data_IF_500355847057
#
_entry.id   IF_500355847057
#
_cell.length_a   1.000
_cell.length_b   1.000
_cell.length_c   1.000
_cell.angle_alpha   90.00
_cell.angle_beta   90.00
_cell.angle_gamma   90.00
#
_symmetry.space_group_name_H-M   'P 1'
#
loop_
_entity.id
_entity.type
_entity.pdbx_description
1 polymer ?
#
# COMPACT_ATOMS: atom_id res chain seq x y z
N UNK A 1 -15.01 10.61 10.79
CA UNK A 1 -15.82 9.44 9.60
C UNK A 1 -14.83 8.80 9.13
N UNK A 2 -15.27 7.66 8.79
CA UNK A 2 -14.21 6.38 8.41
C UNK A 2 -13.65 6.44 6.73
N UNK A 3 -14.70 6.92 6.30
CA UNK A 3 -15.41 6.90 4.75
C UNK A 3 -15.52 5.22 4.28
N UNK A 4 -15.70 4.40 5.09
CA UNK A 4 -15.81 2.85 4.42
C UNK A 4 -16.02 2.87 2.62
N UNK A 5 -17.10 3.96 2.33
CA UNK A 5 -17.46 3.42 0.75
C UNK A 5 -16.63 3.72 -0.13
N UNK A 6 -15.77 4.76 0.01
CA UNK A 6 -14.57 5.08 -0.94
C UNK A 6 -13.69 4.30 -0.96
N UNK A 7 -13.08 3.49 0.60
CA UNK A 7 -11.94 2.51 0.58
C UNK A 7 -12.81 0.73 0.05
N UNK A 8 -13.98 0.58 0.30
CA UNK A 8 -14.82 -0.48 -0.63
C UNK A 8 -14.80 -0.34 -1.99
N UNK A 9 -14.35 0.51 -3.00
CA UNK A 9 -14.86 1.28 -3.95
C UNK A 9 -13.31 1.23 -4.41
N UNK A 10 -12.09 1.59 -3.53
CA UNK A 10 -10.75 1.60 -3.80
C UNK A 10 -10.67 0.24 -4.19
N UNK A 11 -10.82 -0.74 -3.20
CA UNK A 11 -10.17 -2.15 -3.03
C UNK A 11 -10.80 -2.72 -3.94
N UNK A 12 -12.20 -2.33 -4.59
CA UNK A 12 -12.41 -3.12 -5.47
C UNK A 12 -12.14 -2.81 -6.64
N UNK A 13 -12.19 -1.09 -7.24
CA UNK A 13 -11.33 -1.14 -8.64
C UNK A 13 -9.56 -1.74 -8.22
N UNK A 14 -9.09 -1.95 -7.38
CA UNK A 14 -7.65 -2.61 -7.44
C UNK A 14 -7.92 -4.31 -7.50
N UNK A 15 -8.98 -4.63 -7.22
CA UNK A 15 -8.83 -5.64 -7.90
C UNK A 15 -9.27 -5.54 -9.52
N UNK A 16 -10.18 -5.46 -9.91
CA UNK A 16 -10.15 -5.39 -11.34
C UNK A 16 -8.81 -4.80 -12.06
N UNK A 17 -7.60 -4.21 -11.46
CA UNK A 17 -6.54 -3.58 -11.96
C UNK A 17 -5.93 -5.25 -11.95
N UNK A 18 -5.51 -5.43 -10.57
CA UNK A 18 -4.85 -6.87 -10.50
C UNK A 18 -5.52 -8.00 -11.16
N UNK A 19 -6.60 -8.11 -11.69
CA UNK A 19 -7.12 -8.87 -12.74
C UNK A 19 -6.85 -9.26 -14.03
N UNK A 20 -6.28 -7.25 -14.25
CA UNK A 20 -5.78 -7.16 -15.30
C UNK A 20 -4.54 -7.37 -16.13
N UNK A 21 -3.68 -7.01 -14.92
CA UNK A 21 -2.01 -6.47 -14.88
C UNK A 21 -1.08 -7.69 -14.29
N UNK A 22 -1.68 -8.53 -13.47
CA UNK A 22 -1.59 -9.63 -12.84
C UNK A 22 -1.56 -8.39 -11.58
N UNK A 23 -0.15 -9.50 -10.20
CA UNK A 23 -0.04 -8.53 -8.83
C UNK A 23 0.22 -7.44 -8.47
N UNK A 24 1.28 -7.02 -9.99
CA UNK A 24 1.92 -5.59 -10.03
C UNK A 24 0.94 -4.65 -11.06
N UNK A 25 0.95 -3.41 -10.61
CA UNK A 25 -0.17 -2.92 -12.03
C UNK A 25 0.88 -1.70 -12.26
N UNK A 26 0.73 -1.39 -13.40
CA UNK A 26 1.35 0.31 -13.89
C UNK A 26 0.99 1.04 -13.61
N UNK A 27 1.70 2.14 -13.04
CA UNK A 27 1.86 3.47 -12.50
C UNK A 27 0.74 4.06 -13.31
N UNK A 28 0.53 4.08 -14.78
CA UNK A 28 -0.22 4.75 -15.58
C UNK A 28 -1.69 4.26 -15.27
N UNK A 29 -1.64 2.70 -15.20
CA UNK A 29 -3.26 2.39 -14.79
C UNK A 29 -3.60 2.78 -13.51
N UNK A 30 -2.62 3.11 -12.67
CA UNK A 30 -2.99 3.58 -10.63
C UNK A 30 -3.53 5.23 -10.96
N UNK A 31 -2.03 5.93 -11.84
CA UNK A 31 -2.45 7.23 -12.10
C UNK A 31 -4.49 7.49 -12.91
N UNK A 32 -4.90 6.65 -13.46
CA UNK A 32 -5.79 6.57 -14.22
C UNK A 32 -7.32 6.99 -13.20
N UNK A 33 -6.70 6.44 -12.31
CA UNK A 33 -7.92 6.51 -10.40
C UNK A 33 -9.37 5.37 -10.47
N UNK A 34 -9.66 5.38 -9.95
CA UNK A 34 -11.21 4.88 -9.30
C UNK A 34 -12.37 5.47 -10.14
N UNK A 35 -13.26 4.97 -10.15
CA UNK A 35 -14.78 5.96 -9.76
C UNK A 35 -15.12 5.90 -9.17
N UNK A 36 -15.77 7.11 -8.30
CA UNK A 36 -16.31 6.87 -6.44
C UNK A 36 -17.86 8.11 -6.95
N UNK A 37 -18.73 7.60 -6.05
CA UNK A 37 -20.13 8.55 -6.92
C UNK A 37 -19.86 9.58 -8.37
N UNK A 38 -19.76 9.10 -9.54
CA UNK A 38 -19.32 9.34 -10.51
C UNK A 38 -18.23 10.87 -10.75
N UNK A 39 -17.16 10.58 -10.21
CA UNK A 39 -15.88 11.09 -9.82
C UNK A 39 -15.04 10.77 -10.15
N UNK A 40 -13.75 10.57 -10.44
CA UNK A 40 -12.50 10.05 -10.80
C UNK A 40 -11.54 10.60 -9.65
N UNK A 41 -11.41 9.54 -8.66
CA UNK A 41 -10.23 9.58 -7.10
C UNK A 41 -8.87 8.95 -7.85
N UNK A 42 -8.28 9.51 -7.66
CA UNK A 42 -6.58 8.68 -7.51
C UNK A 42 -6.33 7.85 -6.48
N UNK A 43 -6.05 7.06 -6.96
CA UNK A 43 -5.29 5.89 -5.83
C UNK A 43 -4.34 6.34 -5.12
N UNK A 44 -3.30 7.20 -5.20
CA UNK A 44 -1.93 7.13 -4.98
C UNK A 44 -1.62 8.93 -5.19
N UNK A 45 -0.70 9.51 -4.74
CA UNK A 45 0.21 10.45 -5.12
C UNK A 45 1.92 10.02 -5.54
N UNK A 46 1.96 10.54 -7.08
CA UNK A 46 3.36 10.68 -7.54
C UNK A 46 4.50 11.35 -6.36
N UNK A 47 4.34 12.54 -5.91
CA UNK A 47 5.01 13.32 -5.59
C UNK A 47 5.24 13.11 -3.93
N UNK A 48 4.23 12.62 -3.52
CA UNK A 48 4.37 12.06 -1.75
C UNK A 48 4.05 10.70 -1.42
N UNK A 49 4.88 10.14 -0.48
CA UNK A 49 4.33 8.41 0.62
C UNK A 49 2.92 9.05 0.76
N UNK A 50 1.98 9.37 1.39
CA UNK A 50 1.31 9.26 2.02
C UNK A 50 0.29 10.57 1.07
N UNK A 51 -1.17 9.06 1.03
CA UNK A 51 -2.27 10.35 0.07
C UNK A 51 -4.01 10.12 0.76
N UNK A 52 -4.53 11.01 0.71
CA UNK A 52 -5.57 11.39 0.95
C UNK A 52 -6.15 12.06 0.16
N UNK A 53 -7.23 11.56 -0.21
CA UNK A 53 -8.34 11.68 -1.12
C UNK A 53 -9.39 12.82 -0.91
N UNK A 54 -8.60 13.93 -1.13
CA UNK A 54 -9.85 15.15 -0.11
C UNK A 54 -10.80 15.49 -1.02
N UNK A 55 -10.74 15.22 -2.02
CA UNK A 55 -12.80 15.87 -2.90
C UNK A 55 -13.28 14.05 -2.32
N UNK A 56 -13.20 13.61 -2.49
CA UNK A 56 -14.00 12.01 -2.11
C UNK A 56 -13.90 11.61 -0.40
N UNK A 57 -13.07 11.77 0.13
CA UNK A 57 -13.08 11.22 1.69
C UNK A 57 -13.65 12.75 2.43
N UNK A 58 -14.43 12.50 3.26
CA UNK A 58 -14.83 13.42 4.79
C UNK A 58 -14.14 13.35 5.44
N UNK A 59 -13.73 11.99 5.91
CA UNK A 59 -12.64 12.31 7.14
C UNK A 59 -11.21 12.10 6.77
N UNK A 60 -10.49 12.45 7.98
CA UNK A 60 -9.37 12.83 7.94
C UNK A 60 -7.90 11.92 7.22
N UNK A 61 -8.52 10.34 7.81
CA UNK A 61 -7.21 9.35 7.64
C UNK A 61 -7.50 8.99 6.18
N UNK A 62 -5.56 8.90 5.98
CA UNK A 62 -5.35 8.36 4.90
C UNK A 62 -5.93 7.61 3.54
N UNK A 63 -6.13 7.39 2.82
CA UNK A 63 -6.18 6.06 1.63
C UNK A 63 -5.14 5.28 1.80
N UNK A 64 -4.40 5.76 1.36
CA UNK A 64 -3.32 5.01 0.96
C UNK A 64 -1.64 5.81 1.41
N UNK A 65 -0.73 4.56 1.30
CA UNK A 65 0.90 4.62 1.60
C UNK A 65 1.14 4.19 -0.11
N UNK A 66 1.99 4.95 -0.21
CA UNK A 66 3.53 4.03 -1.60
C UNK A 66 4.63 4.34 -0.76
N UNK A 67 5.72 3.46 -1.00
CA UNK A 67 7.08 3.28 -1.11
C UNK A 67 7.81 3.43 -2.14
N UNK A 68 9.12 3.62 -2.72
CA UNK A 68 9.45 3.42 -4.17
C UNK A 68 10.38 1.97 -3.77
N UNK A 69 10.64 1.82 -5.10
CA UNK A 69 11.37 0.46 -5.93
C UNK A 69 13.19 0.97 -5.60
N UNK A 70 13.81 2.36 -5.64
CA UNK A 70 14.31 3.05 -5.40
C UNK A 70 14.78 3.16 -3.59
N UNK A 71 14.17 3.17 -2.81
CA UNK A 71 14.10 3.24 -1.26
C UNK A 71 15.04 2.15 -1.09
N UNK A 72 16.29 2.16 -0.11
CA UNK A 72 16.90 1.19 0.26
C UNK A 72 16.46 -0.49 0.76
N UNK A 73 16.64 -1.50 -0.03
CA UNK A 73 15.84 -2.28 -0.26
C UNK A 73 15.18 -3.13 0.55
N UNK A 74 15.92 -2.43 1.95
CA UNK A 74 15.88 -3.73 3.28
C UNK A 74 15.63 -2.93 4.34
N UNK A 75 15.32 -1.07 4.32
CA UNK A 75 15.40 -0.43 5.56
C UNK A 75 13.98 0.22 5.86
N UNK A 76 13.11 -0.49 5.33
CA UNK A 76 11.87 -0.23 6.43
C UNK A 76 11.80 -1.42 7.23
N UNK A 77 12.22 -1.62 8.40
CA UNK A 77 12.94 -2.14 9.20
C UNK A 77 11.72 -3.28 9.26
N UNK A 78 11.49 -4.37 8.43
CA UNK A 78 10.85 -5.41 8.75
C UNK A 78 10.70 -6.58 10.33
N UNK A 79 9.89 -5.78 10.90
CA UNK A 79 9.43 -6.22 12.28
C UNK A 79 8.75 -7.36 12.33
N UNK A 80 8.90 -8.73 12.82
CA UNK A 80 7.98 -9.72 13.15
C UNK A 80 6.44 -9.17 13.06
N UNK A 81 6.23 -7.80 13.44
CA UNK A 81 4.72 -7.77 13.65
C UNK A 81 4.29 -6.33 12.61
N UNK A 82 5.08 -6.55 11.55
CA UNK A 82 4.72 -5.64 9.94
C UNK A 82 6.16 -5.08 9.57
N UNK A 83 5.85 -3.81 8.98
CA UNK A 83 6.37 -2.68 8.00
C UNK A 83 6.55 -1.45 8.52
N UNK A 84 7.77 -1.23 9.08
CA UNK A 84 8.08 0.48 9.66
C UNK A 84 8.01 1.05 8.42
N UNK A 85 6.93 2.03 8.25
CA UNK A 85 6.92 3.07 7.42
C UNK A 85 7.22 4.57 7.85
N UNK A 86 7.84 4.94 6.88
CA UNK A 86 8.71 6.16 7.46
C UNK A 86 7.69 7.53 7.21
N UNK A 87 7.58 8.44 8.25
CA UNK A 87 6.64 9.61 7.85
C UNK A 87 7.55 10.38 6.54
N UNK A 88 6.32 11.42 6.43
CA UNK A 88 6.81 12.37 5.31
C UNK A 88 7.76 13.45 5.72
N UNK A 89 8.50 13.46 5.37
CA UNK A 89 9.57 14.52 6.54
C UNK A 89 9.92 14.33 7.42
N UNK A 90 10.64 15.56 8.10
CA UNK A 90 11.25 15.66 9.46
C UNK A 90 10.10 16.36 10.44
N UNK A 91 9.01 16.74 10.32
CA UNK A 91 7.97 16.92 10.73
C UNK A 91 7.17 16.38 11.12
N UNK A 92 7.04 15.63 12.63
CA UNK A 92 5.75 14.28 13.02
C UNK A 92 4.39 15.33 12.91
N UNK A 93 3.94 16.55 12.91
CA UNK A 93 2.43 17.13 12.66
C UNK A 93 1.91 18.10 11.17
N UNK A 94 3.38 17.55 10.41
CA UNK A 94 2.71 17.88 9.19
C UNK A 94 1.55 17.27 8.34
N UNK A 95 0.71 17.73 7.09
CA UNK A 95 -0.16 17.34 7.25
C UNK A 95 -0.21 16.07 6.92
N UNK A 96 0.40 15.44 6.16
CA UNK A 96 0.49 14.11 5.47
C UNK A 96 0.89 13.07 6.58
N UNK A 97 1.33 13.28 7.53
CA UNK A 97 1.44 12.73 8.57
C UNK A 97 0.35 12.40 10.01
N UNK A 98 0.03 13.44 9.85
CA UNK A 98 -1.58 13.54 10.48
C UNK A 98 -2.69 13.14 10.36
N UNK A 99 -2.74 12.76 8.76
CA UNK A 99 -3.46 11.85 7.63
C UNK A 99 -3.39 10.17 8.23
N UNK A 100 -2.36 10.10 8.13
CA UNK A 100 -1.61 8.25 8.58
C UNK A 100 -1.94 7.92 10.26
N UNK A 101 -1.86 8.87 10.91
CA UNK A 101 -2.17 8.80 12.24
C UNK A 101 -3.14 9.23 12.39
N UNK A 102 -4.27 9.67 11.65
CA UNK A 102 -5.55 9.28 11.63
C UNK A 102 -6.16 8.66 11.35
N UNK A 103 -5.82 7.48 10.20
CA UNK A 103 -5.77 5.94 9.82
C UNK A 103 -5.72 5.20 11.23
N UNK A 104 -5.01 5.12 12.09
CA UNK A 104 -4.43 4.11 13.16
C UNK A 104 -6.02 4.94 13.97
N UNK A 105 -5.53 5.88 14.49
CA UNK A 105 -7.01 6.28 15.37
C UNK A 105 -8.47 6.17 15.19
N UNK A 106 -8.57 5.91 14.14
CA UNK A 106 -9.85 5.71 13.26
C UNK A 106 -10.29 3.96 12.86
N UNK A 107 -8.93 3.21 13.14
CA UNK A 107 -9.06 1.97 12.92
C UNK A 107 -9.26 1.92 11.48
N UNK A 108 -8.96 2.73 10.62
CA UNK A 108 -9.40 2.16 9.41
C UNK A 108 -8.34 1.69 8.20
N UNK A 109 -8.67 0.97 7.29
CA UNK A 109 -7.59 0.28 5.88
C UNK A 109 -7.28 0.99 5.02
N UNK A 110 -5.90 1.06 4.50
CA UNK A 110 -5.57 2.07 3.53
C UNK A 110 -4.76 0.74 2.56
N UNK A 111 -4.42 1.40 1.27
CA UNK A 111 -3.42 0.79 0.81
C UNK A 111 -1.93 0.90 0.77
N UNK A 112 -1.09 0.19 0.96
CA UNK A 112 0.55 -0.20 0.83
C UNK A 112 0.32 -0.31 -0.67
N UNK A 113 1.29 0.51 -1.48
CA UNK A 113 1.32 0.47 -2.38
C UNK A 113 3.06 0.21 -2.51
N UNK A 114 3.50 -1.21 -2.82
CA UNK A 114 5.16 -1.28 -2.79
C UNK A 114 5.65 -1.31 -4.42
N UNK A 115 6.36 -0.19 -4.48
CA UNK A 115 7.25 0.03 -5.57
C UNK A 115 8.03 -1.37 -6.05
N UNK A 116 7.99 -2.14 -6.96
CA UNK A 116 8.37 -3.06 -7.44
C UNK A 116 9.45 -2.89 -8.28
N UNK A 117 9.29 -2.44 -9.24
CA UNK A 117 10.17 -1.94 -10.32
C UNK A 117 10.07 -0.35 -11.13
N UNK A 118 10.68 -0.15 -11.73
CA UNK A 118 10.56 1.54 -12.41
C UNK A 118 8.88 1.67 -13.07
N UNK A 119 7.86 2.54 -12.23
CA UNK A 119 6.72 3.09 -13.04
C UNK A 119 5.54 1.60 -12.36
N UNK A 120 6.24 0.83 -11.60
CA UNK A 120 5.13 -0.76 -11.37
C UNK A 120 5.08 -0.51 -9.97
N UNK A 121 3.78 -0.68 -9.45
CA UNK A 121 3.32 -1.04 -8.02
C UNK A 121 2.76 -2.18 -7.67
N UNK A 122 3.10 -3.28 -6.06
CA UNK A 122 2.00 -4.17 -5.62
C UNK A 122 1.34 -3.56 -4.86
N UNK A 123 0.46 -3.20 -4.86
CA UNK A 123 -1.10 -2.55 -4.12
C UNK A 123 -1.04 -4.01 -3.09
N UNK A 124 -1.19 -3.37 -1.64
CA UNK A 124 -1.52 -4.43 -0.33
C UNK A 124 -2.84 -3.97 0.48
N UNK A 125 -3.42 -4.43 0.00
CA UNK A 125 -4.96 -4.39 1.18
C UNK A 125 -5.38 -5.53 1.30
N UNK A 126 -6.37 -5.25 2.66
CA UNK A 126 -6.55 -4.02 3.72
C UNK A 126 -4.65 -4.25 4.67
N UNK A 127 -4.63 -2.75 4.26
CA UNK A 127 -3.23 -2.40 5.90
C UNK A 127 -3.36 -1.60 6.57
N UNK A 128 -3.36 -1.66 7.52
CA UNK A 128 -3.53 -0.90 8.63
C UNK A 128 -2.55 -0.35 9.67
N UNK A 129 -2.79 0.84 10.15
CA UNK A 129 -1.39 1.25 10.95
C UNK A 129 -1.31 1.03 12.47
N UNK A 130 -0.94 0.20 12.70
CA UNK A 130 -0.69 -0.87 13.78
C UNK A 130 -0.09 -0.22 15.09
N UNK A 131 0.62 0.86 14.89
CA UNK A 131 1.25 1.34 16.56
C UNK A 131 1.76 3.24 15.29
N UNK A 132 1.59 4.20 16.40
CA UNK A 132 2.35 5.04 15.39
C UNK A 132 3.29 5.60 16.50
N UNK A 133 4.85 5.92 16.24
CA UNK A 133 6.16 6.39 16.64
C UNK A 133 6.22 7.86 16.51
N UNK A 134 5.55 9.10 16.63
CA UNK A 134 6.02 10.31 15.77
C UNK A 134 7.27 11.01 16.40
N UNK A 135 7.69 10.26 17.25
CA UNK A 135 9.47 10.51 17.72
C UNK A 135 10.65 9.99 16.77
N UNK A 136 9.57 9.37 16.23
CA UNK A 136 10.65 8.26 15.59
C UNK A 136 10.44 8.31 14.32
N UNK A 137 9.48 9.10 13.47
CA UNK A 137 8.58 9.76 12.35
C UNK A 137 8.68 8.32 11.58
N UNK A 138 8.03 7.60 12.50
CA UNK A 138 7.41 6.10 11.45
C UNK A 138 6.42 5.75 12.48
N UNK A 139 5.72 4.84 11.66
CA UNK A 139 4.46 3.98 11.76
C UNK A 139 4.42 2.48 11.31
N UNK A 140 4.05 1.42 12.23
CA UNK A 140 3.85 -0.09 12.27
C UNK A 140 2.91 -0.18 11.42
N UNK A 141 2.87 -0.78 9.93
CA UNK A 141 1.79 -1.06 8.91
C UNK A 141 2.04 -2.69 9.10
N UNK A 142 0.73 -3.01 9.42
CA UNK A 142 -0.28 -4.32 9.70
C UNK A 142 -0.93 -4.89 8.88
N UNK A 143 -0.79 -6.06 8.23
CA UNK A 143 -1.74 -6.36 7.14
C UNK A 143 -3.09 -7.05 7.94
N UNK A 144 -3.94 -6.78 7.19
CA UNK A 144 -5.25 -7.25 7.70
C UNK A 144 -5.65 -9.10 6.54
N UNK A 145 -7.16 -8.93 6.53
CA UNK A 145 -7.98 -9.64 5.53
C UNK A 145 -9.12 -9.33 5.02
N UNK A 146 -9.64 -9.84 4.26
CA UNK A 146 -10.82 -9.59 3.61
C UNK A 146 -11.86 -10.11 4.24
N UNK A 147 -13.10 -10.21 5.09
CA UNK A 147 -13.68 -11.06 5.51
C UNK A 147 -15.22 -10.81 4.83
N UNK A 148 -15.67 -12.19 4.68
CA UNK A 148 -16.98 -12.12 3.91
C UNK A 148 -16.89 -12.32 2.69
N UNK A 149 -17.96 -12.71 1.77
CA UNK A 149 -18.41 -12.91 0.20
C UNK A 149 -17.73 -11.87 -0.24
N UNK A 150 -17.16 -11.60 -1.90
CA UNK A 150 -17.12 -11.02 -2.99
C UNK A 150 -17.70 -9.56 -2.86
N UNK A 151 -19.03 -9.60 -2.90
CA UNK A 151 -19.72 -8.43 -2.90
C UNK A 151 -19.82 -7.97 -1.62
N UNK A 152 -19.19 -8.24 -0.15
CA UNK A 152 -19.87 -7.75 0.94
C UNK A 152 -18.19 -8.05 1.94
N UNK A 153 -17.55 -7.80 1.09
CA UNK A 153 -16.30 -8.33 1.43
C UNK A 153 -15.94 -6.84 2.61
N UNK A 154 -15.35 -7.40 3.91
CA UNK A 154 -14.80 -6.31 5.06
C UNK A 154 -13.52 -6.51 5.21
N UNK A 155 -12.77 -4.81 5.55
CA UNK A 155 -11.31 -5.86 5.59
C UNK A 155 -11.24 -5.44 7.10
N UNK A 156 -10.61 -6.43 7.62
CA UNK A 156 -10.32 -6.60 8.85
C UNK A 156 -9.26 -6.68 9.62
N UNK A 157 -9.08 -6.20 10.71
CA UNK A 157 -7.85 -6.54 11.58
C UNK A 157 -7.82 -8.20 11.78
N UNK A 158 -6.17 -8.66 12.10
CA UNK A 158 -5.99 -10.08 12.56
C UNK A 158 -6.26 -10.08 14.05
N UNK A 159 -7.07 -10.64 14.62
CA UNK A 159 -7.14 -10.39 15.95
C UNK A 159 -5.82 -11.14 16.86
N UNK A 160 -5.67 -12.96 16.15
CA UNK A 160 -4.54 -13.72 16.65
C UNK A 160 -3.16 -12.87 16.34
N UNK A 161 -2.40 -13.19 17.33
CA UNK A 161 -1.26 -12.60 16.83
C UNK A 161 0.13 -13.35 16.18
N UNK A 162 -0.18 -15.00 16.05
CA UNK A 162 0.19 -15.82 15.59
C UNK A 162 -0.21 -15.58 13.90
N UNK A 163 -1.48 -15.54 13.73
CA UNK A 163 -2.24 -15.61 12.27
C UNK A 163 -1.77 -14.32 11.86
N UNK A 164 -1.34 -13.13 12.51
CA UNK A 164 -1.09 -12.02 11.84
C UNK A 164 0.58 -11.78 11.48
N UNK A 165 1.44 -12.58 12.65
CA UNK A 165 2.92 -12.26 12.30
C UNK A 165 2.64 -13.77 10.65
N UNK A 166 2.19 -14.63 10.58
CA UNK A 166 2.43 -15.66 9.83
C UNK A 166 2.14 -14.51 8.43
N UNK A 167 0.53 -13.90 8.18
CA UNK A 167 0.29 -12.87 7.29
C UNK A 167 1.54 -12.02 6.72
N UNK A 168 2.07 -11.41 7.81
CA UNK A 168 3.35 -10.38 7.84
C UNK A 168 4.45 -11.27 6.84
N UNK A 169 4.69 -12.48 7.49
CA UNK A 169 5.23 -13.35 6.72
C UNK A 169 5.29 -13.07 5.49
N UNK A 170 4.11 -13.56 5.12
CA UNK A 170 3.62 -14.06 3.37
C UNK A 170 3.69 -12.65 2.73
N UNK A 171 3.11 -11.52 3.43
CA UNK A 171 3.26 -10.59 2.35
C UNK A 171 4.52 -10.19 2.02
N UNK A 172 5.93 -10.20 3.44
CA UNK A 172 6.68 -9.92 2.96
C UNK A 172 7.57 -10.56 1.94
N UNK A 173 7.36 -12.25 2.24
CA UNK A 173 7.86 -12.82 0.72
C UNK A 173 6.93 -12.65 -0.61
N UNK A 174 6.12 -11.95 -0.44
CA UNK A 174 5.25 -11.54 -1.93
C UNK A 174 6.47 -10.30 -2.05
N UNK A 175 6.41 -9.81 -1.55
CA UNK A 175 7.38 -8.30 -1.84
C UNK A 175 8.47 -8.40 -2.03
N UNK A 176 9.19 -9.34 -1.47
CA UNK A 176 10.59 -9.88 -1.84
C UNK A 176 10.99 -10.24 -2.95
N UNK A 177 9.93 -11.18 -3.39
CA UNK A 177 9.75 -11.89 -5.06
C UNK A 177 9.31 -10.99 -5.92
N UNK A 178 8.36 -9.99 -5.32
CA UNK A 178 8.00 -9.27 -6.58
C UNK A 178 9.33 -8.12 -6.81
N UNK A 179 9.77 -7.58 -6.51
CA UNK A 179 11.27 -6.45 -6.12
C UNK A 179 12.35 -7.25 -6.78
N UNK A 180 12.45 -8.93 -6.30
CA UNK A 180 13.72 -9.38 -7.01
C UNK A 180 13.57 -9.54 -8.10
N UNK A 181 12.15 -10.34 -8.96
CA UNK A 181 11.61 -10.23 -10.19
C UNK A 181 12.17 -9.27 -10.95
N UNK A 182 11.33 -7.91 -10.16
CA UNK A 182 11.77 -6.69 -10.90
C UNK A 182 13.47 -6.40 -11.27
N UNK A 183 14.30 -6.63 -10.49
CA UNK A 183 15.57 -5.97 -10.31
C UNK A 183 16.09 -6.99 -11.56
N UNK A 184 15.91 -8.91 -11.76
CA UNK A 184 16.71 -9.63 -12.58
C UNK A 184 15.34 -9.75 -14.13
N UNK A 185 14.38 -9.20 -14.03
CA UNK A 185 13.95 -9.85 -15.42
C UNK A 185 14.88 -8.90 -16.40
N UNK A 186 14.94 -7.41 -15.96
CA UNK A 186 15.32 -6.15 -17.52
C UNK A 186 16.76 -6.83 -17.74
N UNK A 187 17.83 -7.57 -16.68
CA UNK A 187 19.16 -8.05 -16.95
C UNK A 187 19.22 -9.28 -17.81
N UNK A 188 17.81 -10.01 -18.05
CA UNK A 188 17.92 -11.11 -19.05
C UNK A 188 17.76 -11.04 -20.49
N UNK A 189 16.74 -9.96 -20.73
CA UNK A 189 16.39 -9.67 -21.89
C UNK A 189 17.88 -8.63 -22.54
N UNK A 190 18.93 -8.27 -21.81
CA UNK A 190 19.83 -8.03 -22.39
C UNK A 190 20.84 -8.63 -22.58
N UNK A 191 20.84 -10.35 -21.75
CA UNK A 191 21.40 -11.19 -22.02
C UNK A 191 21.41 -12.38 -23.70
N UNK A 192 21.10 -12.53 -24.67
CA UNK A 192 21.48 -12.77 -25.41
C UNK A 192 22.69 -12.89 -26.28
N UNK A 193 23.33 -13.34 -26.25
CA UNK A 193 25.19 -13.25 -26.93
C UNK A 193 24.74 -13.14 -28.19
N UNK A 194 25.42 -12.46 -28.68
CA UNK A 194 25.68 -12.28 -30.15
C UNK A 194 26.26 -13.99 -30.35
N UNK A 195 25.55 -14.75 -30.95
CA UNK A 195 26.54 -15.84 -31.71
C UNK A 195 27.21 -15.08 -33.01
N UNK A 196 28.78 -14.85 -32.90
CA UNK A 196 29.37 -15.15 -34.43
C UNK A 196 30.22 -16.21 -34.69
#
# INVERSE_FOLDING_TARGET
MRDDDVRSACFAALDVLQAKWGPDVPYAALAAGFNFRGRRVPFLNRAYGIYRAADAQRGPAALSVNSSYKQDRYRDEQTPNGVLYRYQGDDPDNHFNRWLRSAHLLDVPIVYFVGTRPNWYRPIYPTFVEQDFPAELRVLLAFGKMRGPYDEREPVHIPDEIERRYVVREVKQRIHQAQFRGAVLPRIETAVPSAD
#
